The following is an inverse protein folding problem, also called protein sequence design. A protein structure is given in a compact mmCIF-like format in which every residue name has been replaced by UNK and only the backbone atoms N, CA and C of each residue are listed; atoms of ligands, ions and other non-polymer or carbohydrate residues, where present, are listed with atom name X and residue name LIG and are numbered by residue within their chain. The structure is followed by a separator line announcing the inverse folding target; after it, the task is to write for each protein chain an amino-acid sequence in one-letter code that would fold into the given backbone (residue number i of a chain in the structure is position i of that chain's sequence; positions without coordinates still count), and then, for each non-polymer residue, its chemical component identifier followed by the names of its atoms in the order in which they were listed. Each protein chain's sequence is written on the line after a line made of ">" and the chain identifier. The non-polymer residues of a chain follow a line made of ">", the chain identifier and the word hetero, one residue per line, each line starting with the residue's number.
data_IF_646058880008
#
_entry.id   IF_646058880008
#
_cell.length_a   1.000
_cell.length_b   1.000
_cell.length_c   1.000
_cell.angle_alpha   90.00
_cell.angle_beta   90.00
_cell.angle_gamma   90.00
#
_symmetry.space_group_name_H-M   'P 1'
#
loop_
_entity.id
_entity.type
_entity.pdbx_description
1 polymer ?
#
# COMPACT_ATOMS: atom_id res chain seq x y z
N UNK A 1 -3.09 -31.75 6.49
CA UNK A 1 -2.72 -32.11 8.39
C UNK A 1 -2.24 -30.84 8.77
N UNK A 2 -0.45 -30.63 7.75
CA UNK A 2 -0.15 -29.59 8.33
C UNK A 2 -0.63 -28.51 9.12
N UNK A 3 -1.25 -28.10 8.32
CA UNK A 3 -1.72 -26.78 8.70
C UNK A 3 -3.02 -26.19 10.20
N UNK A 4 -3.38 -27.99 10.23
CA UNK A 4 -4.64 -28.17 11.38
C UNK A 4 -3.59 -28.29 12.56
N UNK A 5 -2.56 -28.46 12.62
CA UNK A 5 -1.87 -28.89 13.89
C UNK A 5 -0.77 -27.42 14.62
N UNK A 6 -2.25 -27.37 15.47
CA UNK A 6 -2.11 -25.76 16.20
C UNK A 6 -0.35 -26.05 16.68
N UNK A 7 -0.39 -27.01 17.38
CA UNK A 7 0.82 -26.74 18.36
C UNK A 7 2.28 -26.21 17.29
N UNK A 8 1.90 -26.39 16.71
CA UNK A 8 3.76 -26.10 15.55
C UNK A 8 3.67 -25.02 14.19
N UNK A 9 3.14 -23.71 14.97
CA UNK A 9 3.30 -22.61 14.10
C UNK A 9 3.98 -22.83 12.71
N UNK A 10 5.69 -23.08 13.07
CA UNK A 10 6.47 -22.98 11.54
C UNK A 10 5.49 -23.98 10.57
N UNK A 11 5.25 -25.98 11.15
CA UNK A 11 4.66 -26.49 10.25
C UNK A 11 3.31 -26.12 9.22
N UNK A 12 2.47 -25.21 10.09
CA UNK A 12 1.54 -24.38 9.53
C UNK A 12 1.54 -23.59 8.12
N UNK A 13 3.04 -22.60 8.46
CA UNK A 13 3.48 -21.67 7.62
C UNK A 13 3.91 -22.50 6.39
N UNK A 14 4.55 -23.55 6.86
CA UNK A 14 5.31 -24.48 5.64
C UNK A 14 4.10 -25.19 4.80
N UNK A 15 2.82 -25.54 5.77
CA UNK A 15 1.82 -26.11 5.18
C UNK A 15 1.02 -25.02 3.86
N UNK A 16 0.83 -23.84 4.97
CA UNK A 16 0.60 -22.57 3.76
C UNK A 16 1.18 -22.34 2.71
N UNK A 17 2.36 -22.05 3.11
CA UNK A 17 3.17 -22.39 0.98
C UNK A 17 3.54 -22.87 0.29
N UNK A 18 3.22 -24.76 0.97
CA UNK A 18 3.19 -25.74 0.41
C UNK A 18 2.15 -25.59 -0.85
N UNK A 19 0.42 -25.26 0.29
CA UNK A 19 -0.56 -24.84 -1.20
C UNK A 19 -0.40 -23.71 -1.69
N UNK A 20 0.22 -22.43 -1.22
CA UNK A 20 0.05 -21.73 -2.59
C UNK A 20 1.30 -22.14 -3.51
N UNK A 21 2.26 -22.96 -3.76
CA UNK A 21 3.24 -23.37 -4.99
C UNK A 21 2.09 -24.57 -5.54
N UNK A 22 1.43 -24.91 -4.92
CA UNK A 22 0.25 -26.09 -5.63
C UNK A 22 -0.75 -24.95 -6.45
N UNK A 23 -1.25 -24.01 -5.75
CA UNK A 23 -2.18 -22.99 -6.50
C UNK A 23 -1.52 -22.58 -8.11
N UNK A 24 -0.15 -21.99 -7.56
CA UNK A 24 0.67 -21.60 -8.71
C UNK A 24 0.68 -22.75 -9.85
N UNK A 25 0.64 -23.98 -9.62
CA UNK A 25 0.45 -24.88 -10.38
C UNK A 25 -0.92 -25.45 -11.04
N UNK A 26 -1.97 -24.45 -10.70
CA UNK A 26 -3.13 -24.54 -11.08
C UNK A 26 -4.07 -25.31 -10.28
N UNK A 27 -3.52 -25.76 -9.02
CA UNK A 27 -4.52 -26.44 -8.02
C UNK A 27 -5.20 -25.24 -7.17
N UNK A 28 -7.20 -25.63 -7.54
CA UNK A 28 -7.60 -24.65 -6.50
C UNK A 28 -7.89 -25.53 -5.05
N UNK A 29 -6.91 -24.57 -4.43
CA UNK A 29 -6.92 -24.58 -3.02
C UNK A 29 -7.23 -23.07 -2.19
N UNK A 30 -7.93 -22.23 -3.00
CA UNK A 30 -8.35 -20.91 -2.41
C UNK A 30 -9.40 -20.93 -1.25
N UNK A 31 -10.22 -21.94 -1.23
CA UNK A 31 -10.92 -21.76 -0.38
C UNK A 31 -11.18 -22.58 1.12
N UNK A 32 -10.13 -23.57 1.05
CA UNK A 32 -9.11 -24.10 2.11
C UNK A 32 -8.09 -22.92 2.88
N UNK A 33 -7.46 -22.18 1.55
CA UNK A 33 -6.63 -21.03 2.45
C UNK A 33 -7.82 -20.06 3.04
N UNK A 34 -8.94 -19.20 2.39
CA UNK A 34 -9.23 -18.34 3.12
C UNK A 34 -9.61 -18.63 4.53
N UNK A 35 -10.02 -19.80 4.90
CA UNK A 35 -9.97 -19.89 6.14
C UNK A 35 -9.09 -19.75 7.17
N UNK A 36 -7.69 -19.99 6.89
CA UNK A 36 -7.18 -19.05 7.73
C UNK A 36 -6.41 -17.48 8.15
N UNK A 37 -7.71 -16.95 7.05
CA UNK A 37 -7.49 -15.33 7.33
C UNK A 37 -8.53 -14.66 8.61
N UNK A 38 -8.73 -15.99 9.46
CA UNK A 38 -9.87 -15.49 10.45
C UNK A 38 -8.86 -16.75 11.37
N UNK A 39 -7.80 -16.66 11.38
CA UNK A 39 -6.92 -17.85 12.63
C UNK A 39 -6.51 -16.99 13.99
N UNK A 40 -6.56 -17.40 14.38
CA UNK A 40 -6.56 -17.28 16.11
C UNK A 40 -4.89 -16.60 16.03
N UNK A 41 -3.85 -16.91 15.20
CA UNK A 41 -2.50 -16.94 14.81
C UNK A 41 -2.33 -15.63 14.50
N UNK A 42 -2.02 -14.68 14.51
CA UNK A 42 -1.52 -13.33 13.41
C UNK A 42 -0.51 -13.69 12.57
N UNK A 43 0.43 -14.62 12.52
CA UNK A 43 1.63 -14.69 11.82
C UNK A 43 0.58 -15.86 10.90
N UNK A 44 -0.14 -16.91 10.70
CA UNK A 44 -0.53 -17.44 10.23
C UNK A 44 -1.86 -16.93 9.22
N UNK A 45 -2.83 -15.81 9.64
CA UNK A 45 -3.22 -14.58 8.86
C UNK A 45 -2.54 -14.49 7.92
N UNK A 46 -1.06 -13.30 8.55
CA UNK A 46 -0.16 -12.50 7.47
C UNK A 46 -0.10 -13.82 6.58
N UNK A 47 0.87 -14.86 6.85
CA UNK A 47 1.18 -15.95 6.14
C UNK A 47 0.13 -15.94 4.78
N UNK A 48 -1.18 -16.31 4.95
CA UNK A 48 -2.28 -16.99 4.37
C UNK A 48 -2.45 -15.40 3.56
N UNK A 49 -2.66 -14.38 4.16
CA UNK A 49 -2.92 -12.90 3.31
C UNK A 49 -1.78 -13.03 2.21
N UNK A 50 -0.57 -13.22 2.41
CA UNK A 50 0.53 -13.34 1.78
C UNK A 50 0.50 -14.06 0.40
N UNK A 51 0.24 -15.31 0.49
CA UNK A 51 0.08 -16.45 -0.26
C UNK A 51 -0.74 -15.91 -1.35
N UNK A 52 -1.90 -16.03 -0.72
CA UNK A 52 -3.23 -15.86 -1.49
C UNK A 52 -3.20 -14.80 -2.37
N UNK A 53 -2.50 -13.77 -1.99
CA UNK A 53 -1.89 -12.46 -2.47
C UNK A 53 -1.17 -12.68 -3.56
N UNK A 54 0.16 -13.62 -3.33
CA UNK A 54 1.28 -13.88 -4.48
C UNK A 54 0.33 -14.65 -5.44
N UNK A 55 -0.61 -15.04 -5.36
CA UNK A 55 -1.28 -16.44 -6.30
C UNK A 55 -2.45 -15.27 -7.20
N UNK A 56 -2.96 -14.38 -6.51
CA UNK A 56 -4.06 -13.24 -6.78
C UNK A 56 -5.01 -13.51 -6.95
N UNK A 57 -5.26 -14.15 -5.45
CA UNK A 57 -6.86 -15.06 -5.58
C UNK A 57 -7.47 -13.88 -5.09
N UNK A 58 -8.39 -13.77 -6.04
CA UNK A 58 -9.48 -12.36 -6.20
C UNK A 58 -10.47 -12.64 -5.05
N UNK A 59 -11.15 -13.82 -4.93
CA UNK A 59 -11.66 -13.93 -4.35
C UNK A 59 -12.45 -13.82 -2.62
N UNK A 60 -10.91 -13.50 -2.28
CA UNK A 60 -10.25 -13.07 -1.14
C UNK A 60 -10.25 -11.42 -0.75
N UNK A 61 -10.90 -10.86 -1.86
CA UNK A 61 -10.84 -9.69 -1.69
C UNK A 61 -11.66 -9.02 -0.23
N UNK A 62 -13.00 -9.32 -0.01
CA UNK A 62 -13.78 -9.00 1.12
C UNK A 62 -12.95 -9.02 2.51
N UNK A 63 -12.46 -9.99 2.52
CA UNK A 63 -11.62 -10.93 3.97
C UNK A 63 -10.27 -9.64 3.33
N UNK A 64 -9.28 -9.43 2.77
CA UNK A 64 -8.27 -8.73 2.66
C UNK A 64 -8.77 -7.00 3.18
N UNK A 65 -9.51 -6.86 2.98
CA UNK A 65 -10.31 -5.22 3.29
C UNK A 65 -10.84 -5.66 4.72
N UNK A 66 -11.18 -6.26 5.01
CA UNK A 66 -12.01 -6.44 6.99
C UNK A 66 -10.13 -6.75 7.47
N UNK A 67 -8.81 -7.01 6.62
CA UNK A 67 -8.00 -7.13 7.21
C UNK A 67 -6.98 -5.92 7.39
N UNK A 68 -7.19 -4.93 6.92
CA UNK A 68 -6.94 -3.81 7.00
C UNK A 68 -6.79 -2.93 8.61
N UNK A 69 -7.88 -3.45 8.49
CA UNK A 69 -7.94 -2.97 10.44
C UNK A 69 -7.68 -3.98 11.54
N UNK A 70 -6.97 -4.91 11.21
CA UNK A 70 -6.16 -6.06 11.96
C UNK A 70 -5.04 -5.62 13.31
N UNK A 71 -5.21 -5.44 14.59
CA UNK A 71 -4.36 -5.39 15.27
C UNK A 71 -3.14 -5.35 14.80
N UNK A 72 -2.73 -5.87 14.29
CA UNK A 72 -1.55 -6.86 13.88
C UNK A 72 -1.27 -6.27 12.59
N UNK A 73 -0.17 -5.33 12.86
CA UNK A 73 0.68 -4.61 11.37
C UNK A 73 1.21 -5.77 10.24
N UNK A 74 1.85 -6.61 10.84
CA UNK A 74 1.96 -7.48 9.73
C UNK A 74 0.96 -7.91 9.52
N UNK A 75 -0.26 -8.53 9.36
CA UNK A 75 -1.52 -9.08 8.80
C UNK A 75 -1.86 -7.85 8.20
N UNK A 76 -1.83 -6.41 8.45
CA UNK A 76 -2.51 -5.69 7.65
C UNK A 76 -1.47 -4.54 6.05
N UNK A 77 -0.62 -5.18 6.84
CA UNK A 77 0.95 -5.16 5.72
C UNK A 77 0.77 -6.11 4.59
N UNK A 78 0.55 -7.80 4.53
CA UNK A 78 0.37 -8.55 3.77
C UNK A 78 -1.32 -8.11 3.12
N UNK A 79 -2.34 -8.06 3.61
CA UNK A 79 -3.73 -7.70 3.15
C UNK A 79 -3.46 -6.71 2.27
N UNK A 80 -3.16 -5.81 2.53
CA UNK A 80 -3.15 -4.22 1.59
C UNK A 80 -1.93 -4.47 0.86
N UNK A 81 -0.88 -5.83 0.27
CA UNK A 81 -0.16 -5.86 -0.56
C UNK A 81 -0.58 -6.92 -1.83
N UNK A 82 -1.95 -8.00 -0.63
CA UNK A 82 -2.66 -8.65 -1.36
C UNK A 82 -4.07 -7.79 -2.55
N UNK A 83 -4.15 -6.77 -2.24
CA UNK A 83 -5.44 -6.04 -2.53
C UNK A 83 -4.59 -5.41 -3.65
N UNK A 84 -3.74 -4.58 -3.49
CA UNK A 84 -2.80 -3.62 -4.83
C UNK A 84 -2.57 -5.11 -5.35
N UNK A 85 -2.47 -6.33 -5.30
CA UNK A 85 -1.60 -7.77 -6.12
C UNK A 85 -3.38 -7.98 -7.36
N UNK A 86 -4.17 -7.66 -6.91
CA UNK A 86 -5.39 -8.65 -7.09
C UNK A 86 -5.98 -6.70 -7.44
N UNK A 87 -5.52 -6.26 -7.50
CA UNK A 87 -6.40 -4.52 -8.01
C UNK A 87 -7.52 -4.43 -7.56
N UNK A 88 -8.29 -5.16 -6.68
CA UNK A 88 -9.49 -4.86 -5.54
C UNK A 88 -9.67 -2.76 -5.39
N UNK A 89 -10.63 -2.63 -6.32
CA UNK A 89 -11.01 -1.06 -6.37
C UNK A 89 -11.94 -0.34 -5.01
N UNK A 90 -12.91 -1.61 -4.49
CA UNK A 90 -13.34 -1.46 -2.99
C UNK A 90 -12.02 -1.27 -1.61
N UNK A 91 -10.82 -1.76 -2.41
CA UNK A 91 -9.99 -1.57 -0.89
C UNK A 91 -9.56 0.09 -0.77
N UNK A 92 -9.71 1.10 -1.99
CA UNK A 92 -9.42 2.39 -2.13
C UNK A 92 -9.66 3.15 -0.47
N UNK A 93 -11.25 2.92 -0.42
CA UNK A 93 -11.39 3.84 1.09
C UNK A 93 -10.80 2.78 2.46
N UNK A 94 -10.49 1.78 2.19
CA UNK A 94 -10.10 1.41 3.04
C UNK A 94 -8.38 1.39 3.13
N UNK A 95 -7.68 1.13 2.42
CA UNK A 95 -6.15 1.47 2.26
C UNK A 95 -6.21 3.15 2.78
N UNK A 96 -6.53 3.95 2.15
CA UNK A 96 -6.95 5.26 2.92
C UNK A 96 -6.70 5.48 4.38
N UNK A 97 -8.01 4.97 4.92
CA UNK A 97 -8.20 4.98 6.38
C UNK A 97 -7.29 4.15 7.06
N UNK A 98 -6.81 3.05 6.20
CA UNK A 98 -5.22 2.45 7.20
C UNK A 98 -4.22 3.65 7.42
N UNK A 99 -3.93 4.63 6.08
CA UNK A 99 -2.39 5.81 6.35
C UNK A 99 -3.47 6.96 7.20
N UNK A 100 -4.55 7.31 7.50
CA UNK A 100 -4.93 8.33 8.64
C UNK A 100 -4.81 7.62 9.94
N UNK A 101 -5.10 5.84 10.45
CA UNK A 101 -4.58 5.53 11.78
C UNK A 101 -3.44 5.37 12.01
N UNK A 102 -2.49 4.75 11.06
CA UNK A 102 -0.96 4.84 10.94
C UNK A 102 -0.39 6.09 11.38
N UNK A 103 -0.78 7.32 11.15
CA UNK A 103 -0.53 8.67 11.20
C UNK A 103 1.00 8.79 11.01
N UNK A 104 1.52 8.18 9.90
CA UNK A 104 2.81 8.26 9.21
C UNK A 104 3.62 7.59 9.98
N UNK A 105 3.81 6.78 11.40
CA UNK A 105 4.20 6.54 12.26
C UNK A 105 5.09 5.11 12.36
N UNK A 106 4.55 4.15 11.09
CA UNK A 106 5.01 2.92 10.38
C UNK A 106 4.75 2.70 9.17
N UNK A 107 5.98 3.13 8.46
CA UNK A 107 6.71 3.24 7.34
C UNK A 107 6.59 1.99 6.49
N UNK A 108 6.61 0.54 7.16
CA UNK A 108 6.27 -0.48 6.34
C UNK A 108 4.23 -0.32 5.96
N UNK A 109 3.81 -0.14 7.04
CA UNK A 109 2.37 0.18 6.49
C UNK A 109 2.12 1.42 5.63
N UNK A 110 2.72 2.74 5.19
CA UNK A 110 2.38 3.32 4.47
C UNK A 110 2.93 2.84 3.39
N UNK A 111 4.51 2.41 3.13
CA UNK A 111 4.52 1.42 2.34
C UNK A 111 4.01 0.49 1.60
N UNK A 112 3.00 -0.37 2.18
CA UNK A 112 2.12 -1.12 1.73
C UNK A 112 0.95 -0.31 1.02
N UNK A 113 -0.09 0.27 1.64
CA UNK A 113 -0.68 1.18 1.37
C UNK A 113 -0.51 1.96 0.03
N UNK A 114 0.63 2.80 0.14
CA UNK A 114 0.82 3.91 -1.22
C UNK A 114 1.19 2.61 -2.57
N UNK A 115 2.19 1.20 -1.77
CA UNK A 115 2.17 0.25 -3.31
C UNK A 115 1.00 -0.47 -3.77
N UNK A 116 -0.17 -0.54 -2.81
CA UNK A 116 -1.43 -0.99 -3.12
C UNK A 116 -2.08 -0.09 -4.10
N UNK A 117 -2.21 0.98 -3.00
CA UNK A 117 -2.90 2.28 -4.43
C UNK A 117 -2.57 2.86 -5.71
N UNK A 118 -1.22 2.59 -5.94
CA UNK A 118 -0.63 3.16 -6.65
C UNK A 118 -1.04 1.80 -7.76
N UNK A 119 -1.22 0.62 -7.72
CA UNK A 119 -1.47 -1.15 -8.07
C UNK A 119 -2.76 -1.12 -8.69
N UNK A 120 -3.90 -0.37 -7.79
CA UNK A 120 -4.87 -0.47 -7.94
C UNK A 120 -5.15 0.44 -9.00
N UNK A 121 -4.73 1.72 -9.40
CA UNK A 121 -4.77 2.74 -10.31
C UNK A 121 -5.93 3.65 -10.31
N UNK A 122 -6.81 3.62 -8.84
CA UNK A 122 -7.75 4.69 -8.55
C UNK A 122 -7.16 6.01 -8.72
N UNK A 123 -7.16 6.52 -9.73
CA UNK A 123 -6.56 8.07 -10.54
C UNK A 123 -7.44 9.04 -9.33
N UNK A 124 -8.42 9.24 -10.03
CA UNK A 124 -9.36 10.50 -9.12
C UNK A 124 -9.16 10.77 -7.88
N UNK A 125 -9.55 9.11 -6.82
CA UNK A 125 -9.33 9.23 -5.24
C UNK A 125 -8.32 9.76 -4.82
N UNK A 126 -6.80 9.38 -5.49
CA UNK A 126 -5.91 9.80 -5.21
C UNK A 126 -4.98 11.93 -5.38
N UNK A 127 -6.06 12.38 -6.54
CA UNK A 127 -5.82 13.73 -7.06
C UNK A 127 -6.67 14.39 -6.00
N UNK A 128 -8.05 13.48 -5.39
CA UNK A 128 -8.78 14.43 -4.59
C UNK A 128 -7.88 14.40 -3.42
N UNK A 129 -6.82 14.08 -2.51
CA UNK A 129 -5.96 14.29 -1.78
C UNK A 129 -5.16 15.45 -1.79
N UNK A 130 -5.45 16.19 -3.17
CA UNK A 130 -3.90 17.33 -2.83
C UNK A 130 -4.95 18.34 -1.32
N UNK A 131 -5.97 18.64 -1.64
CA UNK A 131 -6.63 19.44 -1.09
C UNK A 131 -6.74 18.89 0.94
N UNK A 132 -6.37 17.90 0.96
CA UNK A 132 -6.89 17.41 2.35
C UNK A 132 -6.15 17.58 3.30
N UNK A 133 -7.46 17.79 4.66
CA UNK A 133 -6.64 18.06 6.01
C UNK A 133 -5.87 17.08 6.59
N UNK A 134 -5.53 16.02 6.47
CA UNK A 134 -5.00 14.59 7.07
C UNK A 134 -3.44 14.81 5.94
N UNK A 135 -2.71 15.43 6.47
CA UNK A 135 -1.18 15.21 6.30
C UNK A 135 -0.48 13.99 5.54
N UNK A 136 -0.65 12.88 6.59
CA UNK A 136 -0.83 11.73 6.14
C UNK A 136 -1.45 10.86 4.67
N UNK A 137 -2.57 11.35 4.40
CA UNK A 137 -3.11 11.53 3.01
C UNK A 137 -2.32 11.67 1.80
N UNK A 138 -2.35 13.60 2.10
CA UNK A 138 -1.31 14.47 1.33
C UNK A 138 0.12 13.87 1.17
N UNK A 139 0.53 13.41 2.10
CA UNK A 139 2.10 12.18 1.95
C UNK A 139 2.21 11.20 1.04
N UNK A 140 0.62 10.51 1.37
CA UNK A 140 0.43 9.45 0.16
C UNK A 140 -0.04 9.58 -1.01
N UNK A 141 -0.79 10.99 -1.40
CA UNK A 141 -0.83 10.81 -2.38
C UNK A 141 0.73 11.61 -3.38
N UNK A 142 1.56 12.59 -3.00
CA UNK A 142 3.01 12.49 -3.32
C UNK A 142 3.51 11.16 -3.83
N UNK A 143 3.32 10.13 -3.00
CA UNK A 143 4.38 8.78 -2.91
C UNK A 143 3.71 8.15 -4.22
N UNK A 144 2.08 8.04 -4.40
CA UNK A 144 1.67 6.81 -5.11
C UNK A 144 1.50 8.04 -6.88
N UNK A 145 1.58 9.49 -6.70
CA UNK A 145 1.56 10.13 -7.89
C UNK A 145 3.06 9.88 -8.09
N UNK A 146 3.99 10.02 -7.40
CA UNK A 146 5.54 9.69 -7.97
C UNK A 146 5.27 8.41 -8.85
N UNK A 147 5.32 7.21 -8.42
CA UNK A 147 4.93 5.68 -8.86
C UNK A 147 4.45 5.98 -10.07
N UNK A 148 3.27 6.93 -10.07
CA UNK A 148 2.92 7.19 -11.64
C UNK A 148 3.38 8.25 -12.47
N UNK A 149 4.36 8.90 -12.14
CA UNK A 149 4.94 10.18 -12.88
C UNK A 149 4.10 11.04 -13.23
N UNK A 150 3.24 11.56 -12.29
CA UNK A 150 2.09 12.45 -12.72
C UNK A 150 2.45 13.64 -12.23
N UNK A 151 2.32 14.45 -13.26
CA UNK A 151 2.47 15.58 -13.78
C UNK A 151 1.59 16.93 -12.50
N UNK A 152 0.88 16.81 -11.46
CA UNK A 152 -0.08 17.31 -10.97
C UNK A 152 0.35 16.98 -9.35
N UNK A 153 1.85 16.37 -9.24
CA UNK A 153 2.29 16.43 -8.36
C UNK A 153 3.21 17.88 -7.87
N UNK A 154 2.97 19.05 -8.90
CA UNK A 154 3.30 20.56 -8.94
C UNK A 154 2.49 20.80 -7.55
N UNK A 155 1.41 20.75 -7.92
CA UNK A 155 0.38 21.33 -7.01
C UNK A 155 0.91 20.95 -4.77
N UNK A 156 1.51 20.02 -4.51
CA UNK A 156 2.18 19.50 -3.68
C UNK A 156 3.40 20.66 -3.18
N UNK A 157 4.02 21.72 -4.45
CA UNK A 157 5.63 22.30 -4.13
C UNK A 157 4.93 23.80 -3.18
N UNK A 158 3.32 23.81 -3.03
CA UNK A 158 3.32 24.99 -2.43
C UNK A 158 2.52 24.44 -1.24
N UNK A 159 2.75 23.00 -0.35
CA UNK A 159 1.97 22.38 0.87
C UNK A 159 2.58 23.42 1.90
N UNK A 160 1.21 23.32 2.75
CA UNK A 160 1.29 23.77 4.42
C UNK A 160 3.32 23.09 4.70
N UNK A 161 3.24 22.02 4.23
CA UNK A 161 3.75 21.17 5.19
C UNK A 161 5.21 21.05 4.32
N UNK A 162 6.38 21.87 5.01
CA UNK A 162 7.45 21.55 4.35
C UNK A 162 8.22 20.48 4.05
N UNK A 163 8.14 19.00 4.99
CA UNK A 163 8.36 17.35 4.67
C UNK A 163 7.76 17.38 3.07
N UNK A 164 6.48 17.53 3.05
CA UNK A 164 5.25 17.23 1.78
C UNK A 164 6.15 18.05 0.47
N UNK A 165 6.33 18.89 0.68
CA UNK A 165 7.14 19.90 -0.71
C UNK A 165 8.33 19.64 -1.10
N UNK A 166 9.60 19.21 -0.03
CA UNK A 166 10.27 18.34 -0.09
C UNK A 166 9.96 16.62 -0.90
N UNK A 167 9.54 16.34 -0.18
CA UNK A 167 9.33 14.68 -1.12
C UNK A 167 8.62 15.09 -2.72
N UNK A 168 7.86 16.01 -2.65
CA UNK A 168 6.83 16.44 -4.23
C UNK A 168 8.16 16.71 -5.13
N UNK A 169 8.87 17.99 -4.55
CA UNK A 169 10.34 18.48 -5.16
C UNK A 169 11.35 17.17 -5.81
N UNK A 170 11.55 16.08 -4.87
CA UNK A 170 12.31 15.14 -4.85
C UNK A 170 11.42 14.04 -5.89
N UNK A 171 10.30 14.21 -5.61
CA UNK A 171 9.48 13.04 -6.86
C UNK A 171 9.48 13.66 -7.84
N UNK A 172 9.53 14.97 -8.43
CA UNK A 172 9.47 15.69 -10.04
C UNK A 172 10.95 15.47 -10.32
N UNK A 173 12.22 15.96 -9.33
CA UNK A 173 13.17 15.94 -9.83
C UNK A 173 13.89 14.29 -10.11
N UNK A 174 14.10 13.28 -9.46
CA UNK A 174 14.40 12.14 -8.85
C UNK A 174 14.27 11.16 -10.26
N UNK A 175 13.01 11.64 -10.69
CA UNK A 175 12.47 10.82 -11.81
C UNK A 175 11.88 12.05 -13.28
N UNK A 176 13.24 11.60 -14.02
CA UNK A 176 13.03 12.52 -15.10
C UNK A 176 11.65 12.26 -16.53
N UNK A 177 10.55 11.35 -15.65
CA UNK A 177 9.68 10.96 -16.29
C UNK A 177 8.40 12.19 -16.09
N UNK A 178 8.68 13.37 -15.33
CA UNK A 178 7.75 13.90 -14.92
C UNK A 178 8.08 15.46 -15.27
N UNK A 179 8.58 15.47 -16.47
CA UNK A 179 9.35 16.61 -17.38
C UNK A 179 8.05 17.76 -16.95
N UNK A 180 6.55 17.28 -17.36
CA UNK A 180 5.62 18.61 -17.15
C UNK A 180 5.65 19.55 -15.85
N UNK A 181 5.95 19.14 -14.57
CA UNK A 181 6.53 19.25 -13.56
C UNK A 181 7.24 20.10 -12.69
N UNK A 182 8.33 20.00 -13.89
CA UNK A 182 9.88 20.72 -13.97
C UNK A 182 9.56 22.73 -13.98
N UNK A 183 9.07 23.27 -14.94
CA UNK A 183 8.71 24.71 -14.26
C UNK A 183 8.23 25.12 -13.18
N UNK A 184 7.74 24.27 -12.64
CA UNK A 184 6.51 24.26 -11.40
C UNK A 184 8.24 24.35 -10.52
N UNK A 185 8.60 23.18 -10.72
CA UNK A 185 9.67 23.01 -9.22
C UNK A 185 11.25 24.27 -10.03
N UNK A 186 11.13 24.27 -10.89
CA UNK A 186 12.17 25.84 -11.18
C UNK A 186 11.86 26.93 -10.73
N UNK A 187 10.47 27.35 -10.52
CA UNK A 187 9.86 28.81 -10.23
C UNK A 187 9.85 28.69 -8.64
N UNK A 188 9.75 27.69 -8.00
CA UNK A 188 10.33 27.23 -6.59
C UNK A 188 11.34 27.58 -6.49
N UNK A 189 12.37 27.44 -6.77
CA UNK A 189 13.79 27.14 -6.36
C UNK A 189 14.20 29.01 -6.52
N UNK A 190 13.50 29.82 -7.45
CA UNK A 190 13.92 31.03 -8.20
C UNK A 190 13.18 31.95 -6.81
N UNK A 191 12.17 31.74 -6.02
CA UNK A 191 11.41 32.09 -5.37
C UNK A 191 12.15 32.05 -3.95
N UNK A 192 12.91 30.65 -3.68
CA UNK A 192 13.00 30.18 -2.21
C UNK A 192 14.49 30.78 -1.97
N UNK A 193 14.30 32.16 -1.29
CA UNK A 193 16.03 32.36 -0.32
C UNK A 193 16.54 31.69 -0.22
N UNK A 194 17.34 30.25 -0.72
CA UNK A 194 18.23 29.67 -0.14
C UNK A 194 19.44 30.63 0.83
N UNK A 195 18.41 30.22 2.06
CA UNK A 195 19.71 30.69 3.48
C UNK A 195 20.95 29.35 3.35
N UNK A 196 21.85 30.20 2.28
CA UNK A 196 23.21 29.53 2.85
C UNK A 196 23.30 29.27 4.28
N UNK A 197 23.29 28.51 5.66
CA UNK A 197 24.00 28.11 6.58
C UNK A 197 25.26 27.55 6.30
#
# INVERSE_FOLDING_TARGET
>A
KAIAQQEHQLMRIHGIWGMGQLMAQGSDLGPVLMRYLSDEDAEIMAQTAKVLGDVKYAAAGPQFIALLGNAHPRVQFYAAQALGRIKDQAAVSGLLQMLVENKDQDVYLRHAAVLALSRIGAEQPILDLVDSPNKSLRLAAVLVMRRWSHPDLKYFLTDEDEYIVLEAARAINDDWSVEKALPDLASLLKNTQLQSE
#
